data_IF_858974608438
#
_entry.id   IF_858974608438
#
_cell.length_a   1.000
_cell.length_b   1.000
_cell.length_c   1.000
_cell.angle_alpha   90.00
_cell.angle_beta   90.00
_cell.angle_gamma   90.00
#
_symmetry.space_group_name_H-M   'P 1'
#
loop_
_entity.id
_entity.type
_entity.pdbx_description
1 polymer ?
#
# COMPACT_ATOMS: atom_id res chain seq x y z
N UNK A 1 -6.42 3.37 18.56
CA UNK A 1 -7.18 3.89 18.93
C UNK A 1 -8.35 3.22 18.46
N UNK A 2 -8.74 2.80 17.31
CA UNK A 2 -9.65 1.97 16.74
C UNK A 2 -10.63 1.27 18.08
N UNK A 3 -10.38 0.38 19.09
CA UNK A 3 -11.08 0.13 19.79
C UNK A 3 -12.18 0.82 20.70
N UNK A 4 -11.90 2.15 20.82
CA UNK A 4 -12.23 3.32 21.72
C UNK A 4 -13.75 3.78 21.32
N UNK A 5 -14.62 3.62 20.21
CA UNK A 5 -15.85 4.10 19.80
C UNK A 5 -16.07 2.92 18.68
N UNK A 6 -17.66 2.50 19.18
CA UNK A 6 -18.33 1.70 18.53
C UNK A 6 -18.67 1.93 17.25
N UNK A 7 -19.12 3.72 17.00
CA UNK A 7 -19.46 3.80 15.95
C UNK A 7 -18.36 3.94 14.58
N UNK A 8 -17.09 3.82 14.90
CA UNK A 8 -16.23 4.14 13.82
C UNK A 8 -15.92 2.36 13.26
N UNK A 9 -15.90 1.22 13.75
CA UNK A 9 -16.20 0.16 13.74
C UNK A 9 -16.94 0.04 12.48
N UNK A 10 -18.30 0.11 12.71
CA UNK A 10 -19.71 0.40 11.98
C UNK A 10 -19.52 0.83 10.61
N UNK A 11 -18.48 2.18 10.69
CA UNK A 11 -18.32 3.04 9.32
C UNK A 11 -16.88 2.35 8.52
N UNK A 12 -16.30 1.64 9.00
CA UNK A 12 -15.07 0.50 8.39
C UNK A 12 -15.21 -0.39 7.96
N UNK A 13 -16.29 -1.24 8.62
CA UNK A 13 -17.33 -2.49 8.03
C UNK A 13 -18.26 -1.85 6.70
N UNK A 14 -18.55 -0.69 6.57
CA UNK A 14 -19.05 -0.32 5.19
C UNK A 14 -18.02 0.74 4.54
N UNK A 15 -16.89 0.46 4.54
CA UNK A 15 -15.99 1.02 3.77
C UNK A 15 -15.72 0.71 1.98
N UNK A 16 -16.05 -0.07 1.67
CA UNK A 16 -15.93 -0.99 0.33
C UNK A 16 -17.24 -0.34 -0.39
N UNK A 17 -18.61 -0.12 0.41
CA UNK A 17 -19.60 0.36 -0.16
C UNK A 17 -19.46 1.91 -0.10
N UNK A 18 -19.08 2.87 0.88
CA UNK A 18 -18.66 3.64 0.85
C UNK A 18 -17.74 4.61 -0.53
N UNK A 19 -16.24 3.75 -0.38
CA UNK A 19 -15.95 3.64 -1.78
C UNK A 19 -16.18 3.72 -2.99
N UNK A 20 -16.79 2.82 -3.32
CA UNK A 20 -17.73 2.49 -4.63
C UNK A 20 -18.96 3.27 -4.75
N UNK A 21 -19.63 3.44 -3.77
CA UNK A 21 -20.63 5.17 -3.83
C UNK A 21 -19.94 6.03 -4.22
N UNK A 22 -18.94 6.63 -3.79
CA UNK A 22 -18.47 7.51 -3.82
C UNK A 22 -17.62 7.60 -5.66
N UNK A 23 -16.55 6.68 -6.06
CA UNK A 23 -16.82 5.87 -7.14
C UNK A 23 -17.82 6.19 -8.05
N UNK A 24 -19.10 5.42 -7.84
CA UNK A 24 -20.15 5.81 -8.78
C UNK A 24 -20.23 7.31 -9.60
N UNK A 25 -20.42 7.66 -8.54
CA UNK A 25 -20.99 9.13 -8.21
C UNK A 25 -19.47 10.61 -9.11
N UNK A 26 -18.86 9.94 -8.66
CA UNK A 26 -17.37 10.43 -9.58
C UNK A 26 -17.28 10.42 -11.11
N UNK A 27 -17.33 9.31 -11.33
CA UNK A 27 -17.37 8.57 -12.41
C UNK A 27 -18.77 9.40 -12.97
N UNK A 28 -20.05 8.91 -12.48
CA UNK A 28 -20.99 9.46 -13.37
C UNK A 28 -21.22 11.14 -13.84
N UNK A 29 -20.59 11.58 -12.39
CA UNK A 29 -20.17 13.28 -12.57
C UNK A 29 -18.78 13.35 -14.27
N UNK A 30 -17.81 13.08 -14.07
CA UNK A 30 -16.97 12.87 -15.34
C UNK A 30 -17.44 12.58 -16.63
N UNK A 31 -18.07 11.27 -16.69
CA UNK A 31 -18.44 11.15 -18.10
C UNK A 31 -19.59 11.72 -18.36
N UNK A 32 -20.31 12.62 -17.26
CA UNK A 32 -21.89 13.22 -17.45
C UNK A 32 -20.96 14.30 -18.23
N UNK A 33 -19.90 15.29 -17.81
CA UNK A 33 -19.29 16.45 -18.13
C UNK A 33 -18.21 16.40 -19.42
N UNK A 34 -17.71 15.73 -19.09
CA UNK A 34 -15.94 15.42 -19.63
C UNK A 34 -16.43 14.33 -21.23
N UNK A 35 -17.39 13.36 -20.92
CA UNK A 35 -17.57 12.13 -21.46
C UNK A 35 -16.27 11.43 -21.67
N UNK A 36 -15.62 11.55 -20.47
CA UNK A 36 -14.53 10.56 -19.91
C UNK A 36 -14.28 9.93 -18.75
N UNK A 37 -13.80 8.84 -18.43
CA UNK A 37 -14.02 8.60 -16.82
C UNK A 37 -12.88 9.57 -16.28
N UNK A 38 -12.85 9.36 -14.59
CA UNK A 38 -12.02 10.74 -14.08
C UNK A 38 -10.62 10.13 -14.24
N UNK A 39 -9.93 9.11 -14.19
CA UNK A 39 -9.21 8.70 -14.81
C UNK A 39 -8.43 9.05 -16.14
N UNK A 40 -9.23 9.04 -17.08
CA UNK A 40 -8.87 9.36 -18.75
C UNK A 40 -9.15 11.46 -18.70
N UNK A 41 -9.66 12.08 -17.75
CA UNK A 41 -10.03 13.24 -17.94
C UNK A 41 -8.41 13.92 -17.13
N UNK A 42 -7.73 13.00 -15.96
CA UNK A 42 -6.47 13.37 -15.17
C UNK A 42 -5.52 13.59 -16.43
N UNK A 43 -5.93 12.33 -17.63
CA UNK A 43 -4.48 12.47 -18.44
C UNK A 43 -5.25 13.17 -20.12
N UNK A 44 -5.79 13.79 -19.91
CA UNK A 44 -6.41 14.78 -21.21
C UNK A 44 -6.71 13.87 -21.86
N UNK A 45 -7.52 12.46 -21.72
CA UNK A 45 -8.33 11.66 -22.73
C UNK A 45 -9.32 11.79 -22.26
N UNK A 46 -10.51 11.25 -23.48
CA UNK A 46 -12.04 11.16 -23.87
C UNK A 46 -12.07 9.58 -24.22
N UNK A 47 -13.85 9.75 -24.27
CA UNK A 47 -13.93 8.58 -24.66
C UNK A 47 -14.90 9.29 -26.04
N UNK A 48 -14.79 8.50 -27.35
CA UNK A 48 -15.67 8.76 -28.68
C UNK A 48 -16.31 7.36 -28.56
N UNK A 49 -17.67 7.90 -29.59
CA UNK A 49 -18.37 6.41 -29.95
C UNK A 49 -18.03 6.38 -31.09
N UNK A 50 -17.73 4.99 -31.32
CA UNK A 50 -17.24 4.56 -32.61
C UNK A 50 -18.19 3.71 -33.31
N UNK A 51 -18.89 4.39 -34.69
CA UNK A 51 -20.02 3.26 -35.28
C UNK A 51 -18.89 2.39 -36.10
N UNK A 52 -19.06 1.21 -35.45
CA UNK A 52 -18.49 0.16 -35.98
C UNK A 52 -19.72 -0.38 -37.34
N UNK A 53 -19.49 0.72 -38.48
CA UNK A 53 -20.24 0.41 -39.62
C UNK A 53 -19.77 -1.42 -40.16
N UNK A 54 -20.00 -2.57 -39.83
CA UNK A 54 -19.64 -3.81 -40.41
C UNK A 54 -20.24 -3.20 -41.98
N UNK A 55 -18.82 -3.58 -42.99
CA UNK A 55 -17.98 -3.33 -44.18
C UNK A 55 -19.17 -4.51 -45.16
N UNK A 56 -20.40 -3.82 -45.27
CA UNK A 56 -20.85 -4.59 -46.48
C UNK A 56 -21.05 -4.74 -47.53
N UNK A 57 -19.82 -5.60 -48.05
CA UNK A 57 -19.38 -5.49 -49.48
C UNK A 57 -20.62 -5.29 -50.32
N UNK A 58 -20.05 -4.12 -50.60
CA UNK A 58 -21.11 -2.90 -52.25
C UNK A 58 -21.08 -1.47 -51.90
N UNK A 59 -19.73 -1.03 -51.88
CA UNK A 59 -19.92 0.30 -52.51
C UNK A 59 -18.13 0.91 -52.06
N UNK A 60 -17.73 0.81 -53.50
CA UNK A 60 -16.40 2.39 -53.40
C UNK A 60 -16.13 3.07 -52.61
N UNK A 61 -14.69 2.74 -52.53
CA UNK A 61 -13.68 3.74 -51.74
C UNK A 61 -14.07 4.91 -51.92
N UNK A 62 -14.20 5.68 -51.26
CA UNK A 62 -14.34 7.38 -51.03
C UNK A 62 -13.21 7.85 -50.04
N UNK A 63 -12.12 8.19 -50.87
CA UNK A 63 -11.21 8.87 -50.13
C UNK A 63 -11.77 10.01 -48.85
N UNK A 64 -11.51 9.83 -48.09
CA UNK A 64 -12.24 10.74 -46.72
C UNK A 64 -13.27 9.92 -45.66
N UNK A 65 -12.18 8.90 -45.20
CA UNK A 65 -12.49 8.43 -43.91
C UNK A 65 -12.57 9.32 -42.83
N UNK A 66 -13.49 10.25 -42.61
CA UNK A 66 -13.71 11.22 -41.44
C UNK A 66 -14.08 10.39 -40.71
N UNK A 67 -13.92 9.46 -39.36
CA UNK A 67 -14.85 9.10 -38.46
C UNK A 67 -15.18 10.30 -37.69
N UNK A 68 -16.65 10.03 -38.31
CA UNK A 68 -17.90 11.38 -37.36
C UNK A 68 -18.17 10.79 -36.17
N UNK A 69 -17.15 12.08 -35.38
CA UNK A 69 -16.93 11.65 -33.77
C UNK A 69 -18.40 12.43 -33.35
N UNK A 70 -19.29 11.27 -32.97
CA UNK A 70 -20.21 11.90 -32.21
C UNK A 70 -19.90 11.34 -31.04
N UNK A 71 -20.95 12.04 -30.11
CA UNK A 71 -20.67 12.03 -28.23
C UNK A 71 -21.23 11.17 -28.13
N UNK A 72 -20.77 10.35 -27.07
CA UNK A 72 -21.65 9.23 -26.10
C UNK A 72 -22.97 9.26 -26.12
N UNK A 73 -23.42 7.91 -26.39
CA UNK A 73 -24.92 7.87 -26.37
C UNK A 73 -25.21 8.06 -24.58
N UNK A 74 -26.33 7.84 -24.15
CA UNK A 74 -26.91 7.50 -22.79
C UNK A 74 -26.35 6.34 -22.22
N UNK A 75 -27.02 5.46 -22.91
CA UNK A 75 -26.64 4.05 -22.91
C UNK A 75 -24.86 3.78 -22.86
N UNK A 76 -24.60 4.24 -23.49
CA UNK A 76 -22.89 3.68 -23.49
C UNK A 76 -22.21 4.40 -22.64
N UNK A 77 -22.98 5.52 -22.34
CA UNK A 77 -22.56 6.21 -20.20
C UNK A 77 -23.08 5.33 -19.51
N UNK A 78 -23.71 4.63 -19.68
CA UNK A 78 -24.55 4.06 -18.14
C UNK A 78 -23.56 3.03 -17.99
N UNK A 79 -23.59 1.85 -19.20
CA UNK A 79 -22.80 0.89 -19.45
C UNK A 79 -21.18 0.93 -19.17
N UNK A 80 -20.86 2.17 -19.14
CA UNK A 80 -19.32 1.93 -19.29
C UNK A 80 -19.32 2.71 -17.55
N UNK A 81 -20.16 3.25 -16.75
CA UNK A 81 -20.14 3.40 -15.11
C UNK A 81 -20.49 2.02 -14.56
N UNK A 82 -20.88 1.76 -14.89
CA UNK A 82 -21.21 -0.11 -14.89
C UNK A 82 -19.86 -1.04 -14.92
N UNK A 83 -19.40 -1.02 -16.22
CA UNK A 83 -17.75 -1.49 -16.21
C UNK A 83 -16.75 -1.21 -15.44
N UNK A 84 -16.66 0.57 -15.39
CA UNK A 84 -15.39 0.64 -14.10
C UNK A 84 -15.78 1.02 -12.54
N UNK A 85 -16.82 0.67 -12.44
CA UNK A 85 -16.94 0.88 -10.84
C UNK A 85 -18.15 -0.20 -10.26
N UNK A 86 -19.16 -0.88 -11.23
CA UNK A 86 -19.86 -1.92 -10.72
C UNK A 86 -19.79 -3.38 -10.59
N UNK A 87 -18.96 -3.43 -11.65
CA UNK A 87 -18.01 -4.72 -11.94
C UNK A 87 -16.94 -4.75 -11.38
N UNK A 88 -15.68 -4.14 -11.02
CA UNK A 88 -14.76 -4.34 -9.83
C UNK A 88 -15.45 -4.71 -8.81
N UNK A 89 -16.73 -4.08 -7.78
CA UNK A 89 -16.89 -3.92 -6.93
C UNK A 89 -17.65 -5.45 -6.51
N UNK A 90 -18.37 -5.94 -7.71
CA UNK A 90 -18.78 -7.41 -7.56
C UNK A 90 -17.70 -7.97 -7.93
N UNK A 91 -17.13 -8.08 -8.45
CA UNK A 91 -15.52 -8.77 -8.36
C UNK A 91 -14.61 -8.97 -7.53
N UNK A 92 -14.76 -7.67 -6.52
CA UNK A 92 -13.98 -7.36 -5.24
C UNK A 92 -14.55 -8.22 -4.09
N UNK A 93 -16.22 -8.15 -3.94
CA UNK A 93 -17.23 -9.23 -3.24
C UNK A 93 -17.00 -10.60 -3.72
N UNK A 94 -16.59 -10.75 -4.42
CA UNK A 94 -17.00 -12.53 -5.46
C UNK A 94 -15.30 -13.30 -4.65
N UNK A 95 -14.58 -12.55 -5.00
CA UNK A 95 -13.29 -12.35 -4.41
C UNK A 95 -12.76 -12.54 -2.52
N UNK A 96 -13.49 -11.62 -2.27
CA UNK A 96 -13.78 -11.82 -0.83
C UNK A 96 -14.34 -12.89 -0.03
N UNK A 97 -16.00 -13.36 -0.44
CA UNK A 97 -16.31 -14.54 0.03
C UNK A 97 -15.68 -15.65 -0.37
N UNK A 98 -14.95 -15.83 -1.37
CA UNK A 98 -14.04 -17.16 -2.22
C UNK A 98 -13.14 -17.16 -1.15
N UNK A 99 -11.89 -15.59 -0.58
CA UNK A 99 -11.20 -15.82 0.30
C UNK A 99 -11.51 -16.42 1.41
N UNK A 100 -12.19 -15.93 2.14
CA UNK A 100 -13.14 -16.05 3.66
C UNK A 100 -12.98 -17.79 3.89
N UNK A 101 -14.11 -18.34 2.90
CA UNK A 101 -14.47 -19.91 2.52
C UNK A 101 -12.86 -20.40 2.67
N UNK A 102 -12.00 -20.30 1.57
CA UNK A 102 -10.68 -20.60 1.70
C UNK A 102 -9.74 -20.85 3.05
N UNK A 103 -9.69 -19.60 3.52
CA UNK A 103 -8.78 -19.45 4.32
C UNK A 103 -10.01 -20.34 5.93
N UNK A 104 -11.55 -20.58 5.91
CA UNK A 104 -11.48 -21.63 6.88
C UNK A 104 -11.87 -22.33 6.39
N UNK A 105 -11.70 -23.21 5.49
CA UNK A 105 -11.08 -24.36 4.96
C UNK A 105 -9.88 -25.07 4.85
N UNK A 106 -8.97 -23.89 4.74
CA UNK A 106 -6.96 -24.23 5.27
C UNK A 106 -7.33 -24.50 6.69
N UNK A 107 -8.28 -23.40 7.26
CA UNK A 107 -7.62 -23.56 8.75
C UNK A 107 -8.58 -24.74 9.80
N UNK A 108 -9.37 -24.95 8.73
CA UNK A 108 -10.20 -26.36 9.28
C UNK A 108 -8.95 -27.32 9.01
N UNK A 109 -8.09 -27.71 7.91
CA UNK A 109 -7.00 -28.78 7.55
C UNK A 109 -6.33 -28.81 8.33
N UNK A 110 -5.94 -27.19 8.62
CA UNK A 110 -4.63 -27.30 9.21
C UNK A 110 -4.36 -27.32 11.14
N UNK A 111 -5.80 -26.92 11.93
CA UNK A 111 -6.01 -26.92 13.05
C UNK A 111 -7.09 -27.89 13.59
N UNK A 112 -7.50 -28.94 12.48
CA UNK A 112 -8.78 -29.50 12.46
C UNK A 112 -10.21 -28.94 12.52
N UNK A 113 -11.27 -29.71 12.24
CA UNK A 113 -12.65 -28.91 13.30
C UNK A 113 -13.12 -28.77 14.54
N UNK A 114 -12.39 -27.53 14.96
CA UNK A 114 -12.87 -27.06 15.93
C UNK A 114 -14.26 -27.19 16.49
N UNK A 115 -14.83 -28.09 16.48
CA UNK A 115 -16.01 -28.41 16.73
C UNK A 115 -15.84 -29.03 18.26
N UNK A 116 -15.59 -28.45 18.93
CA UNK A 116 -15.78 -28.37 20.13
C UNK A 116 -16.90 -26.94 20.23
N UNK A 117 -18.55 -27.59 20.47
CA UNK A 117 -18.99 -26.38 21.25
C UNK A 117 -18.71 -26.10 22.11
N UNK A 118 -17.73 -24.41 22.44
CA UNK A 118 -18.17 -24.16 23.60
C UNK A 118 -19.51 -23.63 23.52
N UNK A 119 -20.49 -24.49 24.96
CA UNK A 119 -21.74 -23.92 25.22
C UNK A 119 -21.27 -22.43 25.74
N UNK A 120 -21.85 -21.53 24.86
CA UNK A 120 -22.23 -19.91 25.95
C UNK A 120 -22.71 -20.76 27.28
N UNK A 121 -22.54 -20.61 28.46
CA UNK A 121 -22.83 -20.70 29.35
C UNK A 121 -24.31 -19.51 30.31
N UNK A 122 -25.25 -20.28 29.73
CA UNK A 122 -26.28 -20.22 29.96
C UNK A 122 -25.91 -19.89 31.56
N UNK A 123 -26.08 -18.50 31.89
CA UNK A 123 -26.49 -18.15 33.37
C UNK A 123 -27.95 -18.21 33.34
N UNK A 124 -29.13 -18.97 33.83
CA UNK A 124 -30.38 -19.32 34.11
C UNK A 124 -30.47 -18.06 35.17
N UNK A 125 -31.63 -17.05 35.20
CA UNK A 125 -32.46 -17.11 35.81
C UNK A 125 -34.15 -16.65 35.35
N UNK A 126 -35.16 -17.14 35.73
CA UNK A 126 -36.48 -17.36 35.41
C UNK A 126 -37.38 -16.21 35.32
N UNK A 127 -38.11 -16.85 34.32
CA UNK A 127 -39.23 -15.89 34.43
C UNK A 127 -39.96 -16.37 32.87
N UNK A 128 -41.41 -17.08 33.20
CA UNK A 128 -42.05 -17.77 32.38
C UNK A 128 -42.63 -16.68 31.27
N UNK A 129 -43.19 -17.38 30.40
CA UNK A 129 -44.63 -16.79 29.38
C UNK A 129 -44.39 -16.47 28.27
N UNK A 130 -44.39 -16.95 27.13
CA UNK A 130 -45.36 -17.16 25.85
C UNK A 130 -44.86 -17.83 24.82
N UNK A 131 -45.44 -19.20 24.54
CA UNK A 131 -45.18 -19.77 23.70
C UNK A 131 -46.60 -19.25 22.51
N UNK A 132 -46.04 -19.88 20.58
CA UNK A 132 -46.92 -19.60 19.80
C UNK A 132 -46.52 -18.03 18.78
N UNK A 133 -45.42 -18.23 18.00
CA UNK A 133 -45.26 -17.30 17.03
C UNK A 133 -44.21 -17.22 16.40
N UNK A 134 -43.52 -18.80 16.48
CA UNK A 134 -42.39 -18.41 15.87
C UNK A 134 -41.64 -19.27 14.65
N UNK A 135 -42.80 -20.60 14.55
CA UNK A 135 -42.47 -21.14 13.06
C UNK A 135 -42.32 -20.88 11.97
N UNK A 136 -42.51 -19.88 11.72
CA UNK A 136 -42.67 -19.41 9.90
C UNK A 136 -41.21 -19.03 9.61
N UNK A 137 -40.79 -17.92 10.68
CA UNK A 137 -39.10 -17.07 10.78
C UNK A 137 -37.95 -18.29 10.96
N UNK A 138 -38.51 -19.45 11.37
CA UNK A 138 -37.58 -20.59 11.39
C UNK A 138 -37.55 -21.36 9.99
N UNK A 139 -38.45 -21.25 9.84
CA UNK A 139 -38.69 -22.32 8.44
C UNK A 139 -37.87 -21.62 7.05
N UNK A 140 -38.16 -20.18 7.57
CA UNK A 140 -37.75 -19.00 6.61
C UNK A 140 -36.10 -18.66 6.72
N UNK A 141 -35.23 -19.09 7.82
CA UNK A 141 -33.85 -19.06 7.99
C UNK A 141 -33.42 -20.51 7.70
N UNK A 142 -34.04 -21.57 7.45
CA UNK A 142 -33.40 -22.40 7.28
C UNK A 142 -33.50 -22.92 5.46
N UNK A 143 -34.25 -22.33 4.58
CA UNK A 143 -34.73 -22.48 3.31
C UNK A 143 -33.31 -21.05 2.85
N UNK A 144 -33.47 -19.77 3.44
CA UNK A 144 -32.16 -18.90 3.70
C UNK A 144 -30.63 -19.56 3.75
N UNK A 145 -30.54 -20.34 4.91
CA UNK A 145 -29.32 -20.96 5.14
C UNK A 145 -28.84 -22.02 3.95
N UNK A 146 -30.01 -22.83 3.20
CA UNK A 146 -29.56 -23.93 2.77
C UNK A 146 -29.27 -23.56 1.37
N UNK A 147 -30.03 -22.39 0.97
CA UNK A 147 -29.86 -21.48 -0.40
C UNK A 147 -28.47 -20.50 -0.37
N UNK A 148 -27.82 -20.11 0.61
CA UNK A 148 -26.81 -19.40 1.18
C UNK A 148 -25.82 -20.32 0.67
N UNK A 149 -25.41 -21.39 1.38
CA UNK A 149 -24.64 -22.65 1.46
C UNK A 149 -24.34 -23.07 0.19
N UNK A 150 -25.67 -23.80 -1.00
CA UNK A 150 -25.95 -23.47 -2.10
C UNK A 150 -25.06 -22.83 -2.79
N UNK A 151 -25.23 -21.49 -3.04
CA UNK A 151 -24.24 -20.34 -3.86
C UNK A 151 -22.82 -20.19 -3.26
N UNK A 152 -22.51 -20.30 -2.57
CA UNK A 152 -21.18 -20.37 -1.45
C UNK A 152 -20.62 -21.45 -2.45
N UNK A 153 -21.21 -22.64 -2.16
CA UNK A 153 -20.87 -23.80 -3.22
C UNK A 153 -20.27 -23.36 -4.47
N UNK A 154 -21.26 -22.64 -5.49
CA UNK A 154 -21.57 -22.32 -6.84
C UNK A 154 -20.27 -21.44 -7.35
N UNK A 155 -20.36 -20.79 -5.69
CA UNK A 155 -19.37 -19.33 -5.98
C UNK A 155 -17.89 -20.14 -5.82
N UNK A 156 -17.46 -20.92 -4.78
CA UNK A 156 -16.46 -21.68 -5.09
C UNK A 156 -15.71 -21.85 -6.12
N UNK A 157 -16.53 -23.04 -6.38
CA UNK A 157 -16.28 -23.46 -7.72
C UNK A 157 -16.02 -23.28 -9.46
N UNK A 158 -16.91 -21.53 -9.35
CA UNK A 158 -17.35 -21.64 -10.63
C UNK A 158 -16.21 -20.21 -10.81
N UNK A 159 -16.02 -18.75 -9.25
CA UNK A 159 -14.80 -18.00 -9.50
C UNK A 159 -13.68 -18.54 -9.89
N UNK A 160 -12.78 -19.48 -9.85
CA UNK A 160 -11.48 -19.89 -10.22
C UNK A 160 -11.49 -19.58 -11.66
N UNK A 161 -12.81 -20.21 -12.28
CA UNK A 161 -13.36 -20.26 -13.92
C UNK A 161 -12.95 -18.85 -14.49
N UNK A 162 -14.13 -18.20 -13.93
CA UNK A 162 -14.46 -16.76 -14.00
C UNK A 162 -13.70 -15.62 -13.78
N UNK A 163 -12.73 -15.78 -12.84
CA UNK A 163 -11.28 -15.13 -12.72
C UNK A 163 -10.64 -15.31 -13.96
N UNK A 164 -9.96 -16.43 -13.71
CA UNK A 164 -9.41 -17.00 -14.93
C UNK A 164 -9.00 -16.59 -16.56
N UNK A 165 -10.67 -16.36 -16.57
CA UNK A 165 -11.08 -16.46 -17.63
C UNK A 165 -11.03 -15.14 -17.92
N UNK A 166 -11.81 -14.22 -16.89
CA UNK A 166 -11.94 -12.20 -16.81
C UNK A 166 -10.07 -12.13 -17.28
N UNK A 167 -9.10 -12.82 -16.13
CA UNK A 167 -8.11 -11.64 -16.68
C UNK A 167 -6.88 -12.41 -18.25
N UNK A 168 -7.66 -13.68 -18.44
CA UNK A 168 -6.87 -14.35 -20.15
C UNK A 168 -7.79 -13.24 -21.14
N UNK A 169 -9.13 -12.66 -20.90
CA UNK A 169 -9.43 -12.15 -21.39
C UNK A 169 -8.86 -10.36 -21.31
N UNK A 170 -8.62 -10.16 -20.68
CA UNK A 170 -8.03 -8.91 -19.95
C UNK A 170 -6.07 -8.97 -20.88
N UNK A 171 -5.26 -10.05 -20.76
CA UNK A 171 -4.60 -10.04 -21.23
C UNK A 171 -4.38 -9.82 -22.82
N UNK A 172 -5.27 -11.08 -22.93
CA UNK A 172 -5.50 -11.18 -24.95
C UNK A 172 -5.19 -9.85 -25.66
N UNK A 173 -6.46 -9.00 -25.08
CA UNK A 173 -6.82 -8.09 -25.43
C UNK A 173 -5.85 -6.96 -25.77
N UNK A 174 -4.92 -7.28 -24.28
CA UNK A 174 -4.41 -6.11 -24.59
C UNK A 174 -2.62 -6.51 -24.92
N UNK A 175 -2.77 -7.73 -25.51
CA UNK A 175 -1.62 -8.15 -26.35
C UNK A 175 -2.08 -8.13 -28.00
N UNK A 176 -3.35 -7.89 -28.58
CA UNK A 176 -3.84 -7.73 -29.81
C UNK A 176 -4.11 -6.37 -29.62
N UNK A 177 -4.08 -5.16 -28.81
CA UNK A 177 -3.67 -3.85 -29.01
C UNK A 177 -2.28 -3.59 -29.29
N UNK A 178 -1.55 -3.96 -28.69
CA UNK A 178 0.18 -4.04 -28.50
C UNK A 178 0.45 -4.45 -29.86
N UNK A 179 -0.16 -5.42 -30.39
CA UNK A 179 0.75 -6.07 -31.88
C UNK A 179 -0.42 -5.13 -32.77
N UNK A 180 -1.21 -4.25 -33.06
CA UNK A 180 -2.23 -3.47 -33.41
C UNK A 180 -3.15 -4.22 -34.21
N UNK A 181 -3.60 -5.39 -33.73
CA UNK A 181 -4.75 -5.66 -34.60
C UNK A 181 -6.24 -5.87 -33.83
N UNK A 182 -6.06 -4.52 -32.73
CA UNK A 182 -7.37 -4.76 -32.92
C UNK A 182 -7.35 -2.68 -31.95
N UNK A 183 -8.37 -1.54 -32.45
CA UNK A 183 -8.03 -0.12 -31.43
C UNK A 183 -8.38 -0.67 -30.28
N UNK A 184 -8.71 -1.71 -29.25
CA UNK A 184 -9.45 -1.47 -28.12
C UNK A 184 -8.39 -2.15 -26.81
N UNK A 185 -8.57 -1.66 -26.11
CA UNK A 185 -7.31 -2.08 -24.80
C UNK A 185 -7.67 -3.24 -23.64
N UNK A 186 -9.41 -2.97 -23.92
CA UNK A 186 -10.30 -4.12 -23.06
C UNK A 186 -11.48 -4.44 -23.87
N UNK A 187 -11.90 -5.66 -23.41
CA UNK A 187 -13.20 -6.20 -23.48
C UNK A 187 -14.48 -5.08 -23.83
N UNK A 188 -14.38 -4.19 -22.33
CA UNK A 188 -15.93 -3.61 -21.91
C UNK A 188 -15.68 -2.60 -23.32
N UNK A 189 -14.74 -1.62 -23.70
CA UNK A 189 -14.78 -0.77 -24.76
C UNK A 189 -15.13 -1.52 -26.23
N UNK A 190 -14.36 -2.73 -26.61
CA UNK A 190 -15.22 -3.20 -27.27
C UNK A 190 -16.19 -3.87 -27.77
N UNK A 191 -16.78 -4.27 -26.82
CA UNK A 191 -18.39 -4.69 -26.74
C UNK A 191 -19.11 -3.33 -26.54
N UNK A 192 -18.59 -1.62 -26.36
CA UNK A 192 -19.33 -0.91 -26.35
C UNK A 192 -18.91 0.08 -27.28
N UNK A 193 -18.46 -0.04 -28.25
CA UNK A 193 -18.02 0.53 -29.59
C UNK A 193 -17.16 1.98 -29.18
N UNK A 194 -16.26 2.20 -27.53
CA UNK A 194 -15.81 3.12 -27.53
C UNK A 194 -14.23 3.21 -27.72
N UNK A 195 -14.00 3.95 -28.61
CA UNK A 195 -12.63 4.21 -28.40
C UNK A 195 -11.95 5.81 -27.75
N UNK A 196 -10.95 5.38 -27.24
CA UNK A 196 -10.12 6.83 -25.89
C UNK A 196 -9.40 7.44 -27.00
N UNK A 197 -9.51 8.93 -27.44
CA UNK A 197 -8.92 9.50 -28.01
C UNK A 197 -8.31 10.65 -27.10
N UNK A 198 -7.10 11.32 -27.52
CA UNK A 198 -6.36 12.44 -26.49
C UNK A 198 -7.74 13.73 -27.14
N UNK A 199 -8.22 14.24 -25.91
CA UNK A 199 -8.89 15.74 -26.06
C UNK A 199 -7.96 16.97 -27.00
N UNK A 200 -8.94 17.97 -27.39
CA UNK A 200 -8.19 18.78 -28.33
C UNK A 200 -8.55 19.90 -27.27
N UNK A 201 -8.03 21.39 -27.30
CA UNK A 201 -8.09 22.53 -26.90
C UNK A 201 -9.42 23.15 -26.84
N UNK A 202 -9.98 22.85 -28.15
CA UNK A 202 -11.37 23.66 -28.66
C UNK A 202 -12.48 23.14 -28.50
N UNK A 203 -12.14 21.55 -28.13
CA UNK A 203 -13.67 20.95 -27.19
C UNK A 203 -13.30 21.09 -25.75
N UNK A 204 -12.45 21.03 -24.92
CA UNK A 204 -12.19 21.69 -23.73
C UNK A 204 -13.29 22.50 -23.49
N UNK A 205 -13.13 23.71 -24.59
CA UNK A 205 -14.27 24.88 -24.39
C UNK A 205 -15.40 25.00 -24.67
N UNK A 206 -15.34 24.21 -25.70
CA UNK A 206 -16.79 23.76 -26.07
C UNK A 206 -17.76 22.85 -24.81
N UNK A 207 -16.92 22.15 -24.12
CA UNK A 207 -17.10 21.12 -23.42
C UNK A 207 -17.70 22.41 -21.98
N UNK A 208 -17.06 23.64 -21.44
CA UNK A 208 -16.92 24.25 -20.65
C UNK A 208 -18.09 25.37 -20.36
N UNK A 209 -18.39 25.40 -21.85
CA UNK A 209 -19.74 26.34 -22.57
C UNK A 209 -20.97 25.37 -22.33
N UNK A 210 -21.11 23.86 -22.78
CA UNK A 210 -22.03 23.27 -22.53
C UNK A 210 -22.55 22.89 -21.30
N UNK A 211 -21.71 22.95 -20.14
CA UNK A 211 -21.85 22.42 -18.83
C UNK A 211 -22.50 23.77 -18.42
N UNK A 212 -21.48 25.08 -18.48
CA UNK A 212 -22.67 25.92 -18.30
C UNK A 212 -24.20 26.06 -18.32
N UNK A 213 -24.43 26.12 -19.87
CA UNK A 213 -25.79 26.13 -19.87
C UNK A 213 -26.33 25.09 -19.49
N UNK A 214 -26.27 23.48 -19.11
CA UNK A 214 -27.26 22.68 -19.08
C UNK A 214 -27.13 22.79 -17.26
N UNK A 215 -26.05 23.63 -16.67
CA UNK A 215 -26.32 24.12 -14.97
C UNK A 215 -27.30 25.22 -15.07
N UNK A 216 -27.21 26.01 -15.91
CA UNK A 216 -28.07 27.11 -15.72
C UNK A 216 -29.18 26.58 -16.10
N UNK A 217 -30.00 25.31 -17.19
CA UNK A 217 -31.13 25.03 -17.19
C UNK A 217 -31.32 23.99 -16.16
N UNK A 218 -30.59 23.41 -15.23
CA UNK A 218 -31.47 23.07 -13.99
C UNK A 218 -31.36 24.00 -12.84
N UNK A 219 -30.85 24.75 -12.73
CA UNK A 219 -31.01 26.05 -11.54
C UNK A 219 -32.55 26.44 -12.04
N UNK A 220 -33.01 26.44 -13.38
CA UNK A 220 -34.04 27.15 -13.73
C UNK A 220 -35.21 26.16 -13.52
N UNK A 221 -35.08 24.82 -13.46
CA UNK A 221 -36.08 23.79 -13.58
C UNK A 221 -36.22 23.29 -11.89
N UNK A 222 -35.55 24.68 -11.28
CA UNK A 222 -36.12 24.07 -9.68
C UNK A 222 -37.25 24.56 -9.45
N UNK A 223 -38.42 23.31 -8.79
CA UNK A 223 -39.67 23.71 -8.97
C UNK A 223 -40.03 24.10 -6.99
N UNK A 224 -40.25 25.38 -6.34
CA UNK A 224 -40.84 25.20 -5.10
C UNK A 224 -40.34 26.86 -4.57
N UNK A 225 -40.64 26.86 -3.26
CA UNK A 225 -41.14 27.95 -2.93
C UNK A 225 -39.07 29.08 -2.34
N UNK A 226 -39.60 30.10 -2.61
CA UNK A 226 -38.23 31.02 -2.83
C UNK A 226 -36.97 30.51 -1.97
N UNK A 227 -37.41 30.57 -0.83
CA UNK A 227 -36.11 30.20 0.26
C UNK A 227 -35.59 28.73 0.03
N UNK A 228 -36.35 27.62 -0.63
CA UNK A 228 -36.07 26.12 -0.90
C UNK A 228 -35.32 25.87 -1.93
N UNK A 229 -35.62 26.90 -3.16
CA UNK A 229 -35.08 27.41 -4.19
C UNK A 229 -33.51 27.85 -4.08
N UNK A 230 -33.36 28.76 -3.46
CA UNK A 230 -31.90 29.07 -2.90
C UNK A 230 -30.99 28.51 -2.39
N UNK A 231 -31.64 27.44 -1.35
CA UNK A 231 -30.65 26.70 -0.63
C UNK A 231 -30.71 25.53 -1.39
N UNK A 232 -31.65 24.86 -2.11
CA UNK A 232 -31.33 23.74 -3.09
C UNK A 232 -30.07 24.18 -4.18
N UNK A 233 -30.54 25.87 -4.89
CA UNK A 233 -29.22 25.96 -6.04
C UNK A 233 -28.19 26.18 -5.18
N UNK A 234 -27.93 26.62 -4.03
CA UNK A 234 -26.61 26.46 -3.09
C UNK A 234 -26.09 25.47 -3.17
N UNK A 235 -27.06 24.72 -2.80
CA UNK A 235 -25.93 23.00 -2.03
C UNK A 235 -25.93 22.16 -3.70
N UNK A 236 -26.90 22.21 -4.36
CA UNK A 236 -26.68 21.84 -6.21
C UNK A 236 -25.15 22.43 -6.47
N UNK A 237 -25.02 23.96 -6.53
CA UNK A 237 -23.73 24.70 -6.65
C UNK A 237 -22.40 24.12 -6.16
N UNK A 238 -22.95 23.95 -4.48
CA UNK A 238 -21.69 23.89 -3.58
C UNK A 238 -21.07 21.90 -4.19
N UNK A 239 -22.13 21.27 -4.29
CA UNK A 239 -22.11 19.70 -5.00
C UNK A 239 -21.06 19.85 -6.32
N UNK A 240 -21.71 20.70 -7.30
CA UNK A 240 -21.10 20.79 -8.05
C UNK A 240 -19.88 21.25 -8.45
N UNK A 241 -19.46 22.43 -7.60
CA UNK A 241 -18.12 22.75 -7.71
C UNK A 241 -16.74 21.80 -7.20
N UNK A 242 -17.65 21.17 -5.79
CA UNK A 242 -16.87 19.83 -5.02
C UNK A 242 -16.16 19.40 -6.09
N UNK A 243 -17.24 18.65 -7.01
CA UNK A 243 -17.04 17.22 -7.74
C UNK A 243 -16.07 18.12 -8.99
N UNK A 244 -16.23 19.04 -9.41
CA UNK A 244 -15.13 19.80 -10.67
C UNK A 244 -13.82 20.12 -9.90
N UNK A 245 -13.80 20.50 -8.78
CA UNK A 245 -12.42 20.61 -7.68
C UNK A 245 -12.43 19.70 -7.53
N UNK A 246 -12.44 17.96 -7.26
CA UNK A 246 -12.70 17.35 -6.93
C UNK A 246 -11.34 16.84 -7.67
N UNK A 247 -10.97 17.04 -8.69
CA UNK A 247 -9.25 16.35 -9.43
C UNK A 247 -8.52 17.35 -8.98
N UNK A 248 -8.90 18.58 -8.87
CA UNK A 248 -7.27 19.86 -8.58
C UNK A 248 -7.25 19.43 -7.21
N UNK A 249 -8.14 18.95 -6.25
CA UNK A 249 -8.11 18.75 -4.88
C UNK A 249 -6.94 17.42 -4.83
N UNK A 250 -7.70 16.37 -5.09
CA UNK A 250 -7.09 15.38 -5.27
C UNK A 250 -5.37 15.46 -5.13
N UNK A 251 -4.76 16.11 -6.60
CA UNK A 251 -3.81 16.80 -7.06
C UNK A 251 -3.00 17.48 -5.96
N UNK A 252 -3.53 17.92 -5.40
CA UNK A 252 -3.00 19.29 -4.33
C UNK A 252 -2.94 18.24 -2.96
N UNK A 253 -3.54 17.68 -2.71
CA UNK A 253 -3.53 16.59 -1.15
C UNK A 253 -2.78 15.51 -1.54
N UNK A 254 -2.36 14.85 -2.70
CA UNK A 254 -1.16 14.41 -2.91
C UNK A 254 -0.06 14.64 -2.74
N UNK A 255 0.24 15.64 -3.04
CA UNK A 255 1.34 17.17 -3.34
C UNK A 255 1.82 17.24 -1.70
N UNK A 256 0.55 17.76 -1.18
CA UNK A 256 0.83 17.96 0.30
C UNK A 256 0.81 16.35 1.35
N UNK A 257 0.73 15.33 0.86
CA UNK A 257 0.97 14.75 1.48
C UNK A 257 2.37 14.22 1.30
N UNK A 258 3.00 14.09 0.48
CA UNK A 258 4.37 13.57 -0.23
C UNK A 258 5.39 15.18 0.85
N UNK A 259 4.98 16.12 0.36
CA UNK A 259 5.15 17.10 1.38
C UNK A 259 5.65 16.80 2.80
N UNK A 260 4.04 16.10 3.66
CA UNK A 260 4.48 16.37 4.88
C UNK A 260 5.27 14.78 4.97
N UNK A 261 4.88 13.78 4.52
CA UNK A 261 6.08 12.24 4.59
C UNK A 261 7.47 13.39 4.16
N UNK A 262 7.84 14.13 3.41
CA UNK A 262 9.02 14.64 3.22
C UNK A 262 9.44 14.83 4.27
N UNK A 263 8.46 16.24 5.19
CA UNK A 263 8.97 16.48 6.53
C UNK A 263 9.31 15.54 7.57
N UNK A 264 8.29 14.63 8.21
CA UNK A 264 8.38 13.64 8.88
C UNK A 264 9.89 12.66 8.74
N UNK A 265 9.75 12.26 7.36
CA UNK A 265 11.16 11.13 7.23
C UNK A 265 12.57 12.42 7.25
N UNK A 266 12.61 13.66 7.20
CA UNK A 266 13.74 14.73 7.31
C UNK A 266 13.60 15.05 8.75
N UNK A 267 12.63 15.19 9.80
CA UNK A 267 12.72 14.95 11.33
C UNK A 267 13.10 13.92 11.89
N UNK A 268 12.70 12.49 11.10
CA UNK A 268 13.39 11.35 11.70
C UNK A 268 14.92 11.19 11.54
N UNK A 269 15.56 11.22 9.94
CA UNK A 269 17.01 11.51 9.90
C UNK A 269 17.68 12.20 10.92
N UNK A 270 17.33 13.38 11.15
CA UNK A 270 18.36 14.39 12.33
C UNK A 270 17.98 13.76 13.59
N UNK A 271 16.68 12.86 14.27
CA UNK A 271 16.72 12.69 15.35
C UNK A 271 17.48 11.21 15.88
N UNK A 272 17.77 10.66 14.38
CA UNK A 272 17.98 9.40 14.35
C UNK A 272 20.03 9.60 14.12
N UNK A 273 20.06 10.71 13.46
CA UNK A 273 21.32 11.18 13.61
C UNK A 273 22.49 10.78 14.74
N UNK A 274 23.13 10.03 14.82
CA UNK A 274 24.13 9.35 16.53
C UNK A 274 24.73 11.11 16.39
N UNK A 275 24.36 11.46 17.67
CA UNK A 275 25.42 12.96 18.49
C UNK A 275 27.35 11.94 18.52
N UNK A 276 27.41 12.56 17.19
CA UNK A 276 28.81 12.33 17.86
C UNK A 276 29.78 13.20 19.20
N UNK A 277 29.48 12.37 20.18
CA UNK A 277 30.44 13.05 21.24
C UNK A 277 31.59 12.94 20.56
N UNK A 278 32.71 13.79 21.08
CA UNK A 278 34.12 14.50 20.64
C UNK A 278 34.36 12.81 21.54
N UNK A 279 35.88 12.30 21.03
CA UNK A 279 36.24 11.06 21.37
C UNK A 279 36.80 11.26 22.30
N UNK A 280 36.85 10.70 23.97
CA UNK A 280 37.43 11.61 25.18
C UNK A 280 38.87 10.96 24.81
N UNK A 281 39.59 12.01 25.82
CA UNK A 281 40.93 12.27 25.58
C UNK A 281 42.18 10.76 26.46
N UNK A 282 42.73 10.53 25.53
CA UNK A 282 43.50 8.83 25.57
C UNK A 282 43.59 9.14 27.47
N UNK A 283 43.46 7.58 27.59
CA UNK A 283 43.73 7.32 29.18
C UNK A 283 45.28 7.35 29.25
N UNK A 284 46.06 7.61 30.43
CA UNK A 284 46.80 8.43 30.82
C UNK A 284 47.90 6.77 31.03
N UNK A 285 49.29 7.16 30.34
CA UNK A 285 50.13 5.88 30.12
C UNK A 285 50.36 5.24 31.44
N UNK A 286 50.58 4.18 31.76
CA UNK A 286 51.07 3.21 32.99
C UNK A 286 52.12 3.81 33.91
N UNK A 287 51.43 3.54 34.74
CA UNK A 287 53.27 4.18 35.66
C UNK A 287 54.04 3.04 36.13
N UNK A 288 55.10 2.91 36.01
CA UNK A 288 55.93 1.89 36.93
C UNK A 288 55.70 1.91 38.48
N UNK A 289 55.81 0.59 38.51
CA UNK A 289 55.35 0.15 40.29
C UNK A 289 56.64 0.89 41.13
N UNK A 290 56.74 0.81 42.09
CA UNK A 290 57.56 1.23 43.04
C UNK A 290 58.76 0.13 43.54
N UNK A 291 58.24 -0.95 43.10
CA UNK A 291 59.08 -2.31 43.27
C UNK A 291 59.25 -3.22 42.08
N UNK A 292 58.70 -2.49 41.14
CA UNK A 292 59.20 -3.09 39.29
C UNK A 292 60.43 -3.00 39.20
N UNK A 293 60.63 -3.69 38.37
CA UNK A 293 61.95 -3.60 37.58
C UNK A 293 61.91 -2.19 36.64
N UNK A 294 62.97 -1.30 37.30
CA UNK A 294 63.20 0.08 36.36
C UNK A 294 63.44 -0.37 34.64
N UNK A 295 62.73 0.55 33.93
CA UNK A 295 62.99 0.90 32.35
C UNK A 295 64.20 1.58 31.92
N UNK A 296 64.67 0.74 31.51
CA UNK A 296 66.22 0.87 30.76
C UNK A 296 65.99 2.54 30.11
N UNK A 297 67.17 3.67 30.18
CA UNK A 297 66.63 4.81 29.14
C UNK A 297 66.59 4.30 28.24
N UNK A 298 67.21 3.32 27.33
CA UNK A 298 67.13 3.15 25.78
C UNK A 298 65.76 2.11 25.51
N UNK A 299 64.72 2.82 24.46
CA UNK A 299 63.51 1.81 24.47
C UNK A 299 64.01 0.38 23.64
N UNK A 300 65.19 0.14 23.15
CA UNK A 300 65.32 -0.69 22.13
C UNK A 300 65.93 -1.68 22.80
N UNK A 301 66.11 -1.26 24.27
CA UNK A 301 66.86 -2.62 24.86
C UNK A 301 65.61 -3.42 25.97
N UNK A 302 65.85 -4.26 26.37
CA UNK A 302 64.85 -5.61 27.13
C UNK A 302 65.06 -4.99 28.68
N UNK A 303 64.17 -4.85 29.40
CA UNK A 303 64.12 -4.50 30.79
C UNK A 303 64.96 -6.14 31.40
N UNK A 304 64.19 -6.89 30.98
CA UNK A 304 64.86 -8.83 31.75
C UNK A 304 66.12 -8.90 31.60
N UNK A 305 66.94 -8.67 30.51
CA UNK A 305 67.60 -9.10 30.06
C UNK A 305 68.85 -7.78 29.49
N UNK A 306 69.03 -7.02 29.47
CA UNK A 306 69.62 -6.15 29.59
C UNK A 306 69.74 -5.84 28.17
N UNK A 307 69.68 -6.71 27.21
CA UNK A 307 70.38 -6.76 25.54
C UNK A 307 68.86 -5.83 24.66
N UNK A 308 69.65 -6.01 23.07
CA UNK A 308 68.82 -5.41 22.33
C UNK A 308 67.02 -6.47 21.98
N UNK A 309 66.81 -5.72 22.13
CA UNK A 309 65.05 -6.75 22.15
C UNK A 309 64.82 -7.53 20.70
N UNK A 310 65.39 -9.03 21.28
CA UNK A 310 65.02 -10.05 20.29
C UNK A 310 63.40 -10.58 20.12
N UNK A 311 62.84 -10.09 19.28
CA UNK A 311 61.60 -10.75 19.04
C UNK A 311 60.32 -9.51 20.26
N UNK A 312 60.32 -8.16 19.86
CA UNK A 312 59.89 -7.76 20.66
C UNK A 312 58.06 -8.29 20.80
N UNK A 313 58.04 -8.21 22.31
CA UNK A 313 56.39 -8.53 22.55
C UNK A 313 55.84 -7.70 23.48
N UNK A 314 55.01 -7.58 23.54
CA UNK A 314 54.21 -6.51 24.30
C UNK A 314 53.21 -7.37 25.49
N UNK A 315 52.98 -6.84 26.28
CA UNK A 315 51.93 -7.20 27.69
C UNK A 315 50.77 -6.37 27.82
N UNK A 316 49.96 -6.48 27.20
CA UNK A 316 48.79 -5.81 26.64
C UNK A 316 48.06 -5.33 27.93
N UNK A 317 48.33 -5.75 29.26
CA UNK A 317 47.52 -5.11 30.53
C UNK A 317 48.54 -3.78 31.04
N UNK A 318 49.77 -3.48 30.54
CA UNK A 318 50.62 -3.29 30.94
C UNK A 318 51.35 -2.08 29.68
N UNK A 319 51.11 -2.68 28.60
CA UNK A 319 52.02 -2.02 27.20
C UNK A 319 53.14 -1.60 27.37
N UNK A 320 53.81 -2.17 28.32
CA UNK A 320 55.49 -2.55 27.85
C UNK A 320 55.65 -3.37 27.03
N UNK A 321 56.93 -3.71 26.29
CA UNK A 321 57.63 -4.31 25.57
C UNK A 321 59.07 -5.00 25.68
N UNK A 322 58.79 -6.22 25.86
CA UNK A 322 60.07 -7.09 26.33
C UNK A 322 60.67 -8.44 24.96
N UNK A 323 61.77 -8.68 25.32
CA UNK A 323 61.71 -9.88 24.48
C UNK A 323 60.86 -10.90 24.85
N UNK A 324 60.11 -11.63 23.50
CA UNK A 324 59.49 -12.82 23.94
C UNK A 324 59.70 -13.94 24.79
N UNK A 325 60.86 -14.17 24.64
CA UNK A 325 61.65 -15.90 25.60
C UNK A 325 61.81 -15.00 26.80
N UNK A 326 62.03 -13.93 27.08
CA UNK A 326 62.45 -13.34 28.68
C UNK A 326 60.76 -13.29 29.11
N UNK A 327 60.04 -12.44 28.38
CA UNK A 327 58.90 -12.15 29.15
C UNK A 327 57.89 -13.36 29.49
N UNK A 328 57.65 -14.17 28.69
CA UNK A 328 57.24 -15.70 28.37
C UNK A 328 57.72 -16.52 29.69
N UNK A 329 58.67 -16.55 29.97
CA UNK A 329 59.12 -17.47 31.24
C UNK A 329 59.49 -16.67 32.34
N UNK A 330 59.13 -15.36 32.29
CA UNK A 330 58.53 -14.59 33.50
C UNK A 330 57.05 -14.69 33.90
N UNK A 331 56.22 -14.70 32.85
CA UNK A 331 54.90 -14.34 33.28
C UNK A 331 54.83 -16.11 33.71
N UNK A 332 55.04 -16.58 33.24
CA UNK A 332 54.58 -18.42 33.38
C UNK A 332 55.27 -18.71 34.77
N UNK A 333 56.25 -17.96 35.50
CA UNK A 333 57.07 -17.69 36.55
C UNK A 333 55.66 -17.37 38.03
N UNK A 334 56.11 -15.98 37.42
CA UNK A 334 55.13 -15.35 38.43
C UNK A 334 53.63 -14.79 37.75
N UNK A 335 53.09 -14.79 37.42
CA UNK A 335 51.45 -14.56 37.07
C UNK A 335 51.52 -13.06 36.78
N UNK A 336 52.46 -12.22 36.60
CA UNK A 336 52.49 -10.69 36.85
C UNK A 336 53.12 -10.08 35.85
N UNK A 337 53.45 -8.89 35.71
CA UNK A 337 54.25 -8.14 34.21
C UNK A 337 55.36 -7.48 35.48
N UNK A 338 57.05 -7.51 34.94
CA UNK A 338 57.82 -7.55 35.77
C UNK A 338 58.11 -5.89 36.15
N UNK A 339 57.10 -4.85 35.21
CA UNK A 339 57.24 -3.73 35.40
C UNK A 339 56.52 -3.07 35.86
N UNK A 340 55.17 -3.40 35.58
CA UNK A 340 54.02 -2.46 36.80
C UNK A 340 53.43 -3.69 37.98
N UNK A 341 53.97 -4.61 37.92
CA UNK A 341 53.24 -6.31 39.06
C UNK A 341 52.26 -6.08 38.76
N UNK A 342 51.12 -5.75 38.05
CA UNK A 342 49.89 -6.24 37.21
C UNK A 342 49.54 -7.68 37.20
N UNK A 343 48.68 -8.49 37.71
CA UNK A 343 48.20 -9.77 37.22
C UNK A 343 48.78 -9.83 36.11
N UNK A 344 49.33 -10.46 35.07
CA UNK A 344 49.07 -11.10 33.63
C UNK A 344 49.30 -12.92 33.44
N UNK A 345 48.87 -13.04 32.73
CA UNK A 345 48.79 -14.63 31.80
C UNK A 345 49.43 -14.68 30.98
N UNK A 346 49.73 -15.98 30.16
CA UNK A 346 50.55 -16.01 28.87
C UNK A 346 49.63 -15.32 27.75
N UNK A 347 48.40 -15.36 27.97
CA UNK A 347 47.67 -14.84 26.85
C UNK A 347 47.42 -13.23 26.69
N UNK A 348 48.31 -12.46 27.35
CA UNK A 348 48.54 -11.12 27.64
C UNK A 348 49.93 -10.73 27.14
N UNK A 349 50.61 -11.65 26.09
CA UNK A 349 51.82 -11.80 25.90
C UNK A 349 51.07 -11.46 24.03
N UNK A 350 51.37 -10.47 23.16
CA UNK A 350 51.41 -9.83 21.89
C UNK A 350 52.80 -9.86 21.20
N UNK A 351 53.01 -10.41 20.57
CA UNK A 351 54.43 -10.05 19.54
C UNK A 351 53.77 -8.82 18.34
N UNK A 352 54.95 -8.18 18.75
CA UNK A 352 55.23 -6.90 17.60
C UNK A 352 55.85 -7.70 16.60
N UNK A 353 55.54 -7.01 15.59
CA UNK A 353 55.89 -7.54 13.96
C UNK A 353 56.31 -5.86 13.79
N UNK A 354 57.36 -5.81 13.28
CA UNK A 354 57.73 -4.35 12.69
C UNK A 354 57.38 -4.98 10.84
N UNK A 355 56.46 -3.90 10.35
CA UNK A 355 56.81 -4.51 8.85
C UNK A 355 58.05 -2.95 8.79
N UNK A 356 58.96 -4.03 7.95
CA UNK A 356 60.42 -3.40 7.87
C UNK A 356 60.25 -2.63 6.32
#
# INVERSE_FOLDING_TARGET
MALRRPFLHKVLDCEDEFFSLLMLVLETHSLRTTDASFAESLYGLRRRAVKIRVKKEDARPKSGDGIQHSGLEKHQRILSVVFLVVLPYFKSKLHSIYNKEREARLQASLWGNGDETVEDAEYFSGGDASLVSGETLDAEATIRARLTKKIQKIVFSCYPWLHASSEGMSFAYQLLYLLDATGFYSFGLHALGIHVCRATGQELMDTSSRISKIRSNERDRLRGPPWLKTFQGALLSCAYTMLDYAQTGLIAAVFIFKMMEWWYQSAEERMSAPTVYPPPPPPPPPKVAKEGIPLPPDRTICPLCSQMRANPSVVTISGFVFCYACIFKYVSQYNRCPVTLMPANVDHIRRLFHDM
#
